data_IF_080691058445
#
_entry.id   IF_080691058445
#
_cell.length_a   1.000
_cell.length_b   1.000
_cell.length_c   1.000
_cell.angle_alpha   90.00
_cell.angle_beta   90.00
_cell.angle_gamma   90.00
#
_symmetry.space_group_name_H-M   'P 1'
#
loop_
_entity.id
_entity.type
_entity.pdbx_description
1 polymer ?
#
# COMPACT_ATOMS: atom_id res chain seq x y z
N UNK A 1 -54.83 38.49 -48.84
CA UNK A 1 -53.46 39.43 -49.05
C UNK A 1 -53.15 39.05 -47.31
N UNK A 2 -52.05 38.64 -46.85
CA UNK A 2 -50.53 39.08 -45.78
C UNK A 2 -51.24 39.43 -44.32
N UNK A 3 -50.89 39.31 -43.27
CA UNK A 3 -50.00 38.35 -42.90
C UNK A 3 -50.24 38.94 -41.32
N UNK A 4 -49.58 37.63 -40.52
CA UNK A 4 -48.91 37.59 -39.09
C UNK A 4 -48.41 39.01 -38.36
N UNK A 5 -48.32 38.92 -36.67
CA UNK A 5 -48.74 37.86 -35.72
C UNK A 5 -48.61 38.90 -34.25
N UNK A 6 -49.22 38.90 -33.45
CA UNK A 6 -48.93 39.58 -32.21
C UNK A 6 -48.19 39.60 -30.88
N UNK A 7 -47.09 39.52 -30.75
CA UNK A 7 -47.39 39.52 -28.92
C UNK A 7 -46.37 40.32 -28.83
N UNK A 8 -46.79 41.41 -27.93
CA UNK A 8 -46.48 42.33 -27.38
C UNK A 8 -45.31 42.10 -25.76
N UNK A 9 -44.61 43.01 -25.53
CA UNK A 9 -43.77 43.40 -24.00
C UNK A 9 -43.97 42.51 -22.89
N UNK A 10 -42.52 43.01 -22.26
CA UNK A 10 -42.47 43.86 -20.57
C UNK A 10 -41.82 42.76 -19.86
N UNK A 11 -40.74 42.96 -19.18
CA UNK A 11 -40.34 43.08 -17.85
C UNK A 11 -39.69 41.75 -16.92
N UNK A 12 -38.81 41.92 -16.33
CA UNK A 12 -38.03 41.13 -16.11
C UNK A 12 -37.97 41.17 -14.46
N UNK A 13 -37.56 39.77 -13.33
CA UNK A 13 -36.92 40.06 -12.20
C UNK A 13 -37.00 38.62 -11.69
N UNK A 14 -36.19 37.89 -10.85
CA UNK A 14 -34.97 37.23 -11.17
C UNK A 14 -34.99 35.68 -10.32
N UNK A 15 -33.89 34.68 -10.65
CA UNK A 15 -33.22 33.84 -10.05
C UNK A 15 -33.42 33.27 -8.77
N UNK A 16 -34.10 32.44 -8.63
CA UNK A 16 -34.29 31.27 -7.83
C UNK A 16 -33.84 29.80 -8.00
N UNK A 17 -32.46 29.10 -7.55
CA UNK A 17 -32.46 28.25 -7.63
C UNK A 17 -33.84 26.75 -7.12
N UNK A 18 -33.32 25.74 -8.20
CA UNK A 18 -34.45 24.67 -8.31
C UNK A 18 -33.34 23.48 -8.50
N UNK A 19 -33.36 22.60 -7.25
CA UNK A 19 -32.63 21.11 -6.57
C UNK A 19 -33.32 20.26 -7.72
N UNK A 20 -32.82 19.65 -8.45
CA UNK A 20 -33.60 18.36 -9.60
C UNK A 20 -33.48 17.27 -8.43
N UNK A 21 -34.40 16.62 -7.74
CA UNK A 21 -34.63 15.33 -7.03
C UNK A 21 -34.47 14.24 -8.22
N UNK A 22 -33.07 13.28 -7.85
CA UNK A 22 -33.17 11.94 -8.28
C UNK A 22 -33.81 11.04 -8.03
N UNK A 23 -34.79 10.62 -9.46
CA UNK A 23 -36.03 9.29 -9.26
C UNK A 23 -35.27 8.03 -8.33
N UNK A 24 -36.40 7.50 -7.74
CA UNK A 24 -35.58 5.89 -6.96
C UNK A 24 -35.76 5.10 -8.30
N UNK A 25 -34.59 3.93 -8.07
CA UNK A 25 -34.44 3.10 -9.03
C UNK A 25 -35.68 2.49 -8.76
N UNK A 26 -35.91 1.54 -9.87
CA UNK A 26 -36.96 1.00 -10.80
C UNK A 26 -36.52 -0.85 -9.71
N UNK A 27 -37.84 -0.89 -9.13
CA UNK A 27 -37.95 -2.62 -8.43
C UNK A 27 -37.06 -3.58 -9.10
N UNK A 28 -36.49 -4.57 -8.70
CA UNK A 28 -35.37 -5.59 -9.54
C UNK A 28 -36.74 -6.11 -9.89
N UNK A 29 -36.59 -6.79 -10.81
CA UNK A 29 -37.29 -7.77 -11.95
C UNK A 29 -37.79 -9.50 -10.72
N UNK A 30 -38.93 -9.86 -10.96
CA UNK A 30 -38.62 -10.81 -10.21
C UNK A 30 -37.64 -12.48 -10.64
N UNK A 31 -36.83 -11.62 -12.05
CA UNK A 31 -36.12 -12.76 -12.68
C UNK A 31 -35.08 -12.67 -11.80
N UNK A 32 -34.60 -11.07 -11.86
CA UNK A 32 -32.92 -10.92 -11.33
C UNK A 32 -33.47 -11.52 -9.66
N UNK A 33 -34.14 -11.32 -8.85
CA UNK A 33 -34.03 -11.97 -7.47
C UNK A 33 -34.13 -13.11 -7.69
N UNK A 34 -35.14 -14.21 -8.56
CA UNK A 34 -34.60 -15.60 -9.14
C UNK A 34 -32.84 -15.97 -9.09
N UNK A 35 -32.07 -15.00 -9.82
CA UNK A 35 -30.70 -15.70 -10.22
C UNK A 35 -30.00 -15.28 -9.03
N UNK A 36 -30.28 -14.22 -8.55
CA UNK A 36 -30.04 -13.63 -7.30
C UNK A 36 -29.67 -15.22 -6.46
N UNK A 37 -31.45 -15.50 -5.95
CA UNK A 37 -31.08 -16.78 -5.28
C UNK A 37 -30.79 -18.22 -5.79
N UNK A 38 -30.20 -18.03 -7.03
CA UNK A 38 -29.91 -19.33 -7.88
C UNK A 38 -28.54 -19.47 -7.01
N UNK A 39 -27.83 -18.27 -7.59
CA UNK A 39 -26.09 -18.04 -7.36
C UNK A 39 -25.97 -18.09 -5.89
N UNK A 40 -27.05 -17.55 -4.63
CA UNK A 40 -26.18 -17.89 -3.77
C UNK A 40 -26.43 -19.23 -3.54
N UNK A 41 -27.25 -20.36 -3.55
CA UNK A 41 -28.02 -21.41 -3.13
C UNK A 41 -26.57 -22.16 -3.65
N UNK A 42 -26.44 -22.23 -4.92
CA UNK A 42 -24.83 -22.95 -6.02
C UNK A 42 -23.37 -22.48 -5.15
N UNK A 43 -23.71 -21.51 -4.54
CA UNK A 43 -22.38 -21.03 -3.18
C UNK A 43 -22.23 -21.37 -1.93
N UNK A 44 -23.42 -22.19 -1.54
CA UNK A 44 -24.02 -22.70 -0.33
C UNK A 44 -23.70 -24.25 -0.56
N UNK A 45 -23.59 -24.70 -1.82
CA UNK A 45 -23.53 -26.21 -2.25
C UNK A 45 -22.23 -26.32 -2.43
N UNK A 46 -21.17 -25.14 -2.77
CA UNK A 46 -19.97 -24.97 -3.26
C UNK A 46 -19.11 -25.07 -2.19
N UNK A 47 -19.76 -24.26 -1.11
CA UNK A 47 -18.86 -24.34 0.08
C UNK A 47 -18.92 -25.80 1.14
N UNK A 48 -20.45 -26.36 1.14
CA UNK A 48 -20.32 -27.41 1.80
C UNK A 48 -19.46 -28.82 1.07
N UNK A 49 -19.36 -29.20 -0.38
CA UNK A 49 -18.47 -29.20 -1.41
C UNK A 49 -17.36 -29.29 -0.78
N UNK A 50 -16.65 -28.49 -0.03
CA UNK A 50 -15.35 -28.29 0.25
C UNK A 50 -14.76 -28.39 1.77
N UNK A 51 -16.08 -28.34 2.58
CA UNK A 51 -16.00 -28.96 4.05
C UNK A 51 -15.75 -30.53 3.78
N UNK A 52 -16.48 -31.39 2.90
CA UNK A 52 -16.25 -32.46 3.13
C UNK A 52 -14.86 -33.75 2.32
N UNK A 53 -14.02 -32.72 2.03
CA UNK A 53 -12.72 -33.38 2.10
C UNK A 53 -11.63 -33.63 3.05
N UNK A 54 -11.68 -34.87 3.71
CA UNK A 54 -10.52 -35.36 4.20
C UNK A 54 -9.64 -35.04 4.57
N UNK A 55 -8.70 -33.71 5.04
CA UNK A 55 -7.49 -32.93 4.92
C UNK A 55 -6.99 -33.97 6.01
N UNK A 56 -5.43 -34.65 5.40
CA UNK A 56 -4.59 -35.27 6.25
C UNK A 56 -4.28 -34.84 7.58
N UNK A 57 -4.77 -35.68 8.53
CA UNK A 57 -4.29 -34.75 9.87
C UNK A 57 -3.07 -35.26 10.29
N UNK A 58 -1.98 -34.14 10.27
CA UNK A 58 -0.77 -33.87 10.74
C UNK A 58 -0.22 -32.48 11.11
N UNK A 59 -0.94 -31.52 10.25
CA UNK A 59 -0.03 -30.17 10.67
C UNK A 59 -0.95 -29.52 11.42
N UNK A 60 -1.76 -29.54 12.65
CA UNK A 60 -2.99 -28.69 13.04
C UNK A 60 -3.43 -29.06 14.43
N UNK A 61 -2.14 -29.82 15.45
CA UNK A 61 -2.25 -30.24 16.43
C UNK A 61 -1.92 -29.47 17.23
N UNK A 62 -0.98 -28.33 17.15
CA UNK A 62 0.01 -27.51 18.01
C UNK A 62 -0.79 -26.09 18.23
N UNK A 63 -1.83 -25.81 17.74
CA UNK A 63 -2.40 -24.40 18.24
C UNK A 63 -3.96 -24.43 18.58
N UNK A 64 -4.18 -25.52 19.15
CA UNK A 64 -5.28 -25.67 20.17
C UNK A 64 -5.06 -25.39 21.78
N UNK A 65 -4.03 -25.09 22.53
CA UNK A 65 -3.68 -24.52 24.04
C UNK A 65 -3.30 -23.20 24.11
N UNK A 66 -3.62 -21.91 22.88
CA UNK A 66 -3.45 -20.75 23.92
C UNK A 66 -4.60 -20.13 23.68
N UNK A 67 -5.28 -19.71 24.43
CA UNK A 67 -6.72 -18.71 24.84
C UNK A 67 -6.60 -17.72 23.54
N UNK A 68 -8.06 -18.27 23.07
CA UNK A 68 -8.77 -17.06 22.39
C UNK A 68 -8.05 -15.35 22.42
N UNK A 69 -7.76 -14.89 21.65
CA UNK A 69 -7.80 -13.19 21.35
C UNK A 69 -9.30 -12.09 21.84
N UNK A 70 -10.02 -12.71 22.16
CA UNK A 70 -11.47 -12.53 22.83
C UNK A 70 -11.75 -11.59 24.17
N UNK A 71 -10.56 -12.03 25.07
CA UNK A 71 -10.17 -11.91 26.07
C UNK A 71 -9.31 -10.51 26.39
N UNK A 72 -8.37 -10.23 25.14
CA UNK A 72 -7.55 -8.81 25.01
C UNK A 72 -8.06 -7.70 24.81
N UNK A 73 -9.56 -7.87 24.83
CA UNK A 73 -10.20 -6.52 24.52
C UNK A 73 -11.81 -6.25 25.29
N UNK A 74 -11.82 -6.04 26.39
CA UNK A 74 -12.41 -6.06 27.52
C UNK A 74 -12.13 -5.40 28.86
N UNK A 75 -11.90 -3.61 28.58
CA UNK A 75 -12.07 -2.56 29.42
C UNK A 75 -12.33 -1.51 28.75
N UNK A 76 -13.63 -0.92 28.82
CA UNK A 76 -14.01 0.41 29.00
C UNK A 76 -12.76 1.54 28.52
N UNK A 77 -13.51 2.06 27.46
CA UNK A 77 -12.98 3.00 27.21
C UNK A 77 -13.67 4.30 27.62
N UNK A 78 -13.66 4.61 29.16
CA UNK A 78 -14.39 5.76 29.66
C UNK A 78 -13.16 6.81 29.34
N UNK A 79 -13.58 8.23 28.92
CA UNK A 79 -13.33 9.43 28.58
C UNK A 79 -12.87 10.00 30.01
N UNK A 80 -11.51 10.48 30.37
CA UNK A 80 -11.47 11.55 31.17
C UNK A 80 -10.77 13.22 30.94
N UNK A 81 -11.99 13.96 30.27
CA UNK A 81 -11.16 15.18 30.37
C UNK A 81 -11.19 15.71 31.58
N UNK A 82 -10.29 15.91 31.87
CA UNK A 82 -9.75 16.75 33.34
C UNK A 82 -8.62 17.96 33.06
N UNK A 83 -9.12 19.24 33.05
CA UNK A 83 -8.72 20.19 33.09
C UNK A 83 -7.90 20.98 34.66
N UNK A 84 -7.09 21.04 34.70
CA UNK A 84 -6.20 21.82 36.51
C UNK A 84 -7.32 22.35 37.17
N UNK A 85 -6.50 22.01 38.18
CA UNK A 85 -6.58 23.10 40.03
C UNK A 85 -5.85 22.78 41.00
N UNK A 86 -5.08 23.66 41.71
CA UNK A 86 -4.30 23.66 42.21
C UNK A 86 -5.37 22.97 43.65
N UNK A 87 -3.75 22.64 44.72
CA UNK A 87 -3.76 21.63 46.24
C UNK A 87 -2.80 21.41 46.64
N UNK A 88 -1.69 22.98 47.46
CA UNK A 88 -0.64 22.53 48.44
C UNK A 88 -1.12 21.53 49.60
N UNK A 89 0.49 21.48 50.02
CA UNK A 89 0.94 20.89 51.16
C UNK A 89 0.78 19.42 51.99
N UNK A 90 1.09 18.70 52.76
CA UNK A 90 2.68 19.06 52.98
C UNK A 90 3.93 17.72 53.60
N UNK A 91 5.30 18.01 53.35
CA UNK A 91 6.11 17.02 53.83
C UNK A 91 5.80 16.17 55.14
N UNK A 92 6.25 15.25 54.84
CA UNK A 92 7.06 14.62 56.48
C UNK A 92 7.80 13.33 55.77
N UNK A 93 9.25 13.45 56.96
CA UNK A 93 10.50 12.22 56.54
C UNK A 93 10.13 11.36 57.37
N UNK A 94 10.54 10.13 57.30
CA UNK A 94 10.58 8.89 58.74
C UNK A 94 11.61 8.51 57.45
N UNK A 95 12.91 7.68 58.63
CA UNK A 95 14.02 7.06 57.63
C UNK A 95 13.68 5.28 58.33
N UNK A 96 14.63 4.66 57.80
CA UNK A 96 15.79 3.19 58.62
C UNK A 96 14.56 1.98 58.18
N UNK A 97 14.97 0.73 57.93
CA UNK A 97 16.54 0.21 58.09
C UNK A 97 16.12 -1.39 57.53
N UNK A 98 17.44 -1.43 56.76
CA UNK A 98 17.67 -2.78 56.26
C UNK A 98 17.03 -4.20 56.17
N UNK A 99 16.50 -5.47 55.63
CA UNK A 99 17.83 -6.62 55.53
C UNK A 99 17.60 -7.08 54.38
N UNK A 100 18.71 -7.43 54.23
CA UNK A 100 19.04 -8.47 53.00
C UNK A 100 18.25 -10.00 52.82
N UNK A 101 18.50 -10.55 51.63
CA UNK A 101 18.82 -12.08 51.23
C UNK A 101 18.38 -12.34 49.82
N UNK A 102 19.20 -13.00 49.03
CA UNK A 102 19.45 -13.85 48.17
C UNK A 102 19.35 -13.75 46.48
N UNK A 103 20.00 -14.29 45.64
CA UNK A 103 20.20 -13.38 44.17
C UNK A 103 19.28 -14.81 43.15
N UNK A 104 18.51 -14.39 42.27
CA UNK A 104 17.88 -15.05 41.20
C UNK A 104 19.43 -14.63 39.88
N UNK A 105 19.54 -15.92 39.33
CA UNK A 105 20.32 -15.68 38.37
C UNK A 105 19.53 -15.06 37.12
N UNK A 106 19.72 -14.00 36.74
CA UNK A 106 19.15 -13.46 35.20
C UNK A 106 19.95 -13.61 34.14
N UNK A 107 19.52 -14.74 33.00
CA UNK A 107 20.21 -14.47 31.70
C UNK A 107 20.91 -13.14 31.23
N UNK A 108 21.69 -13.11 30.46
CA UNK A 108 22.48 -11.97 30.14
C UNK A 108 22.01 -11.09 29.04
N UNK A 109 20.49 -10.39 29.21
CA UNK A 109 19.99 -9.02 28.44
C UNK A 109 21.46 -8.85 27.63
N UNK A 110 21.85 -9.49 26.39
CA UNK A 110 22.84 -8.67 25.64
C UNK A 110 22.55 -7.32 25.13
N UNK A 111 23.77 -5.93 25.94
CA UNK A 111 23.75 -4.85 25.52
C UNK A 111 23.90 -4.80 23.87
N UNK A 112 22.87 -4.28 22.94
CA UNK A 112 22.77 -3.72 21.37
C UNK A 112 23.13 -2.38 21.36
N UNK A 113 24.30 -1.89 22.18
CA UNK A 113 24.94 -0.49 21.91
C UNK A 113 26.16 -0.40 21.70
N UNK A 114 27.27 -1.26 20.89
CA UNK A 114 28.09 -0.63 19.98
C UNK A 114 28.35 -1.62 18.74
N UNK A 115 27.48 -1.29 17.76
CA UNK A 115 27.54 -1.50 16.35
C UNK A 115 27.12 -0.30 15.44
N UNK A 116 27.93 1.00 15.71
CA UNK A 116 27.47 1.87 14.73
C UNK A 116 28.72 2.95 15.01
N UNK A 117 30.16 2.48 14.56
CA UNK A 117 31.18 3.65 14.03
C UNK A 117 31.31 3.52 12.67
N UNK A 118 30.97 4.71 11.76
CA UNK A 118 31.25 4.54 10.07
C UNK A 118 30.00 6.00 9.85
N UNK A 119 30.51 6.61 10.16
CA UNK A 119 29.86 7.99 9.61
C UNK A 119 29.71 8.02 7.97
N UNK A 120 28.52 8.28 7.80
CA UNK A 120 28.27 8.27 6.20
C UNK A 120 26.90 10.05 6.16
N UNK A 121 28.21 10.64 5.24
CA UNK A 121 26.96 12.04 4.77
C UNK A 121 25.77 11.54 4.08
N UNK A 122 24.67 11.96 4.63
CA UNK A 122 23.56 12.07 3.92
C UNK A 122 22.42 10.88 4.32
N UNK A 123 21.23 12.10 4.77
CA UNK A 123 19.90 11.70 5.30
C UNK A 123 19.90 11.89 6.89
N UNK A 124 18.84 13.22 7.81
CA UNK A 124 19.30 12.98 8.80
C UNK A 124 18.18 12.02 9.52
N UNK A 125 18.27 11.64 10.59
CA UNK A 125 17.93 10.66 11.50
C UNK A 125 16.36 11.42 11.69
N UNK A 126 15.13 11.07 11.71
CA UNK A 126 13.42 11.54 12.17
C UNK A 126 14.08 11.75 13.79
N UNK A 127 14.42 10.73 14.49
CA UNK A 127 14.91 11.30 16.22
C UNK A 127 15.41 12.10 16.09
N UNK A 128 16.18 12.49 15.03
CA UNK A 128 17.44 13.44 15.34
C UNK A 128 16.61 15.19 15.01
N UNK A 129 15.67 14.85 14.05
CA UNK A 129 14.73 16.03 13.72
C UNK A 129 13.60 16.30 14.75
N UNK A 130 13.28 14.91 15.71
CA UNK A 130 12.32 14.82 16.53
C UNK A 130 12.72 15.30 17.80
N UNK A 131 13.93 15.20 18.11
CA UNK A 131 14.30 16.01 19.56
C UNK A 131 14.80 17.30 18.57
N UNK A 132 15.03 18.13 17.78
CA UNK A 132 14.86 19.41 17.21
C UNK A 132 13.19 20.04 17.71
N UNK A 133 12.06 19.13 16.92
CA UNK A 133 11.09 19.46 17.26
C UNK A 133 10.57 19.41 18.66
N UNK A 134 10.82 18.83 19.52
CA UNK A 134 10.56 18.48 21.31
C UNK A 134 11.22 20.10 21.76
N UNK A 135 12.66 20.09 21.42
CA UNK A 135 13.31 21.19 21.61
C UNK A 135 12.68 22.57 21.33
N UNK A 136 12.52 22.66 19.83
CA UNK A 136 11.86 23.62 19.03
C UNK A 136 10.38 24.11 19.91
N UNK A 137 8.97 22.98 20.25
CA UNK A 137 8.02 23.05 20.65
C UNK A 137 8.23 23.37 22.22
N UNK A 138 9.30 23.38 23.26
CA UNK A 138 9.70 23.91 24.66
C UNK A 138 10.22 25.45 24.29
N UNK A 139 11.11 25.84 23.11
CA UNK A 139 11.47 26.75 22.72
C UNK A 139 10.46 27.92 22.72
N UNK A 140 9.11 26.86 21.74
CA UNK A 140 8.39 28.48 21.17
C UNK A 140 7.44 28.76 22.83
N UNK A 141 7.07 27.69 23.64
CA UNK A 141 6.40 28.13 24.71
C UNK A 141 7.18 29.94 25.45
N UNK A 142 8.60 29.29 25.58
CA UNK A 142 9.23 30.58 25.83
C UNK A 142 10.04 31.43 25.08
N UNK A 143 9.79 31.34 23.73
CA UNK A 143 9.88 32.67 22.85
C UNK A 143 9.04 32.59 21.84
N UNK A 144 7.87 33.83 21.41
CA UNK A 144 7.07 33.21 20.34
C UNK A 144 7.55 33.89 18.87
N UNK A 145 8.94 32.99 18.48
CA UNK A 145 9.61 33.09 17.08
C UNK A 145 8.26 32.12 15.97
N UNK A 146 7.66 33.18 15.13
CA UNK A 146 7.27 32.18 14.17
C UNK A 146 7.33 32.22 12.89
N UNK A 147 9.35 32.23 12.73
CA UNK A 147 9.90 32.21 11.02
C UNK A 147 10.29 30.81 11.02
N UNK A 148 10.67 30.16 11.52
CA UNK A 148 11.55 28.62 11.53
C UNK A 148 10.66 27.54 11.60
N UNK A 149 9.20 27.79 11.72
CA UNK A 149 8.57 26.90 11.57
C UNK A 149 7.79 26.81 9.39
N UNK A 150 8.22 27.64 8.54
CA UNK A 150 8.07 27.76 7.59
C UNK A 150 8.63 26.93 6.31
N UNK A 151 10.05 26.69 7.09
CA UNK A 151 10.61 26.26 5.95
C UNK A 151 11.22 24.15 6.47
N UNK A 152 10.60 23.96 7.52
CA UNK A 152 10.66 22.21 7.61
C UNK A 152 9.05 21.55 7.79
N UNK A 153 8.04 22.59 7.72
CA UNK A 153 6.71 22.21 7.06
C UNK A 153 6.71 22.36 5.83
N UNK A 154 7.47 22.35 4.80
CA UNK A 154 7.45 22.37 3.56
C UNK A 154 7.50 21.01 2.87
N UNK A 155 8.29 20.53 3.60
CA UNK A 155 8.66 19.24 3.29
C UNK A 155 7.60 18.12 3.63
N UNK A 156 7.86 17.89 5.19
CA UNK A 156 7.28 17.02 6.19
C UNK A 156 5.85 17.43 6.33
N UNK A 157 5.14 17.72 5.53
CA UNK A 157 3.71 18.14 5.59
C UNK A 157 2.85 16.67 5.94
N UNK A 158 3.22 15.47 6.33
CA UNK A 158 2.79 14.17 6.65
C UNK A 158 2.63 13.91 7.92
N UNK A 159 3.86 14.15 8.62
CA UNK A 159 4.31 14.28 9.95
C UNK A 159 3.93 14.91 11.19
N UNK A 160 2.32 14.53 11.35
CA UNK A 160 1.64 15.21 12.39
C UNK A 160 2.24 14.61 14.14
N UNK A 161 1.60 14.94 14.90
CA UNK A 161 2.32 14.71 16.18
C UNK A 161 1.76 13.21 16.43
N UNK A 162 0.74 12.34 16.17
CA UNK A 162 0.01 11.71 15.95
C UNK A 162 1.14 10.39 15.15
N UNK A 163 1.08 10.71 13.57
CA UNK A 163 1.66 9.41 13.20
C UNK A 163 3.44 9.52 13.94
N UNK A 164 4.33 10.82 14.27
CA UNK A 164 5.45 10.80 14.97
C UNK A 164 5.52 9.99 15.98
N UNK A 165 4.43 9.84 16.85
CA UNK A 165 4.11 9.34 17.83
C UNK A 165 4.06 7.60 17.65
N UNK A 166 3.13 7.17 16.32
CA UNK A 166 3.43 6.02 16.09
C UNK A 166 4.80 5.73 15.33
N UNK A 167 5.59 6.03 14.91
CA UNK A 167 6.58 5.86 14.66
C UNK A 167 8.09 5.64 15.22
N UNK A 168 7.54 6.43 16.65
CA UNK A 168 8.11 6.48 17.59
C UNK A 168 7.95 5.13 18.51
N UNK A 169 6.18 4.55 18.45
CA UNK A 169 6.13 3.07 19.05
C UNK A 169 6.63 2.12 17.94
N UNK A 170 7.04 1.96 16.75
CA UNK A 170 7.50 1.11 16.21
C UNK A 170 9.06 0.64 16.49
N UNK A 171 9.31 2.05 16.32
CA UNK A 171 11.23 2.12 17.13
C UNK A 171 10.91 1.31 18.33
N UNK A 172 10.40 1.62 19.27
CA UNK A 172 10.35 1.06 20.77
C UNK A 172 10.05 -0.11 20.25
N UNK A 173 9.06 -0.84 19.89
CA UNK A 173 8.87 -2.06 19.49
C UNK A 173 10.41 -2.74 19.13
N UNK A 174 11.18 -2.32 18.31
CA UNK A 174 12.10 -2.63 17.93
C UNK A 174 12.17 -3.80 16.02
N UNK A 175 10.39 -2.82 15.94
CA UNK A 175 10.40 -3.72 14.42
C UNK A 175 11.15 -2.27 13.39
N UNK A 176 11.63 -1.58 13.84
CA UNK A 176 12.70 -0.31 13.17
C UNK A 176 13.49 0.26 14.26
N UNK A 177 14.90 0.27 13.66
CA UNK A 177 15.75 0.85 14.80
C UNK A 177 15.87 2.56 13.96
N UNK A 178 15.91 3.16 13.42
CA UNK A 178 15.84 4.63 12.59
C UNK A 178 15.76 4.74 11.21
N UNK A 179 14.60 5.67 11.41
CA UNK A 179 13.75 6.40 10.10
C UNK A 179 14.67 8.01 9.38
N UNK A 180 14.54 7.86 8.68
CA UNK A 180 15.61 8.56 7.89
C UNK A 180 14.40 9.83 6.96
N UNK A 181 15.02 10.96 6.41
CA UNK A 181 14.47 11.30 5.39
C UNK A 181 13.88 10.88 4.50
N UNK A 182 12.63 11.92 3.97
CA UNK A 182 11.51 11.39 2.98
C UNK A 182 12.46 11.49 1.61
N UNK A 183 12.51 9.77 1.41
CA UNK A 183 12.83 9.45 -0.10
C UNK A 183 12.23 10.22 -1.15
N UNK A 184 10.60 9.72 -1.08
CA UNK A 184 9.70 9.80 -2.71
C UNK A 184 8.54 10.92 -1.88
N UNK A 185 8.10 12.14 -1.64
CA UNK A 185 6.94 12.89 -1.72
C UNK A 185 6.25 12.54 -3.20
N UNK A 186 5.05 11.91 -2.87
CA UNK A 186 4.05 11.87 -3.25
C UNK A 186 2.52 12.82 -3.25
N UNK A 187 1.22 13.20 -3.79
CA UNK A 187 0.38 13.59 -3.70
C UNK A 187 -0.40 12.85 -2.80
N UNK A 188 -0.21 11.40 -2.16
CA UNK A 188 -1.27 11.05 -1.75
C UNK A 188 -0.41 10.01 -0.55
N UNK A 189 1.03 9.73 -0.95
CA UNK A 189 1.56 8.99 0.53
C UNK A 189 3.12 9.90 0.14
N UNK A 190 3.82 9.82 1.26
CA UNK A 190 5.55 10.00 1.10
C UNK A 190 5.96 8.89 1.74
N UNK A 191 7.03 8.63 1.00
CA UNK A 191 8.10 7.27 1.66
C UNK A 191 9.43 7.77 2.21
N UNK A 192 9.75 6.98 3.28
CA UNK A 192 10.79 7.41 3.93
C UNK A 192 11.36 6.07 4.10
N UNK A 193 13.01 6.53 4.11
CA UNK A 193 13.69 5.17 4.25
C UNK A 193 13.58 5.11 6.09
N UNK A 194 14.11 3.86 6.10
CA UNK A 194 14.44 3.36 7.41
C UNK A 194 15.23 2.09 7.15
N UNK A 195 15.82 1.90 8.52
CA UNK A 195 16.63 0.83 9.07
C UNK A 195 16.43 0.19 10.02
N UNK A 196 15.99 -1.33 10.13
CA UNK A 196 15.70 -2.11 11.39
C UNK A 196 16.95 -3.63 11.41
N UNK A 197 16.16 -4.06 12.16
CA UNK A 197 16.84 -5.86 12.26
C UNK A 197 16.13 -6.93 12.05
N UNK A 198 16.39 -7.86 11.44
CA UNK A 198 15.49 -8.85 11.09
C UNK A 198 15.54 -9.42 12.46
N UNK A 199 14.64 -9.86 13.25
CA UNK A 199 14.56 -10.45 14.27
C UNK A 199 14.80 -12.14 14.36
N UNK A 200 14.84 -13.18 13.34
CA UNK A 200 15.31 -14.15 13.03
C UNK A 200 16.73 -14.55 13.06
N UNK A 201 16.75 -13.40 11.83
CA UNK A 201 18.21 -13.88 11.20
C UNK A 201 19.35 -12.10 12.06
N UNK A 202 19.12 -11.44 13.00
CA UNK A 202 20.15 -10.66 13.43
C UNK A 202 20.66 -10.23 12.56
N UNK A 203 20.26 -9.53 11.59
CA UNK A 203 21.06 -8.89 10.04
C UNK A 203 20.16 -7.39 10.33
N UNK A 204 21.17 -6.33 9.73
CA UNK A 204 20.59 -5.30 9.43
C UNK A 204 19.84 -5.72 8.38
N UNK A 205 18.42 -4.32 8.06
CA UNK A 205 17.75 -4.50 7.02
C UNK A 205 17.03 -3.39 6.84
N UNK A 206 17.12 -2.99 5.28
CA UNK A 206 16.67 -1.74 5.10
C UNK A 206 14.64 -2.26 4.88
N UNK A 207 13.78 -1.02 5.04
CA UNK A 207 12.82 -0.54 4.59
C UNK A 207 12.58 0.54 4.54
N UNK A 208 11.10 0.47 3.92
CA UNK A 208 10.68 1.93 3.44
C UNK A 208 8.76 1.76 4.04
N UNK A 209 9.20 3.21 4.85
CA UNK A 209 7.78 3.45 5.29
C UNK A 209 7.07 4.53 4.54
N UNK A 210 6.20 3.71 4.13
CA UNK A 210 4.99 4.91 3.38
C UNK A 210 3.95 4.81 4.07
N UNK A 211 3.62 6.48 4.26
CA UNK A 211 2.74 7.36 5.09
C UNK A 211 1.50 8.17 4.09
N UNK A 212 0.83 7.77 4.31
CA UNK A 212 -0.80 8.29 3.68
C UNK A 212 -0.89 9.83 4.15
N UNK A 213 -1.47 10.90 3.34
CA UNK A 213 -1.74 11.96 3.86
C UNK A 213 -3.01 11.58 4.20
N UNK A 214 -3.50 12.30 5.61
CA UNK A 214 -4.93 12.12 6.22
C UNK A 214 -5.49 13.53 5.55
N UNK A 215 -5.19 14.53 5.47
CA UNK A 215 -5.50 15.85 5.14
C UNK A 215 -6.25 16.44 3.91
N UNK A 216 -6.22 14.89 3.12
CA UNK A 216 -6.65 15.00 1.59
C UNK A 216 -7.98 14.98 1.16
N UNK A 217 -8.42 16.47 1.19
CA UNK A 217 -9.51 16.88 1.10
C UNK A 217 -10.20 16.97 -0.48
N UNK A 218 -8.81 16.74 -0.92
CA UNK A 218 -8.79 17.14 -2.89
C UNK A 218 -8.47 16.00 -3.54
N UNK A 219 -8.80 14.64 -3.25
CA UNK A 219 -8.76 13.44 -4.17
C UNK A 219 -10.70 13.39 -3.76
N UNK A 220 -11.33 13.53 -5.66
CA UNK A 220 -13.10 13.41 -5.88
C UNK A 220 -13.13 11.94 -5.94
N UNK A 221 -12.34 10.76 -5.85
CA UNK A 221 -12.26 9.47 -6.32
C UNK A 221 -11.77 8.20 -5.57
N UNK A 222 -11.77 8.65 -4.38
CA UNK A 222 -11.21 7.57 -3.15
C UNK A 222 -11.88 6.06 -3.14
N UNK A 223 -13.12 6.78 -3.60
CA UNK A 223 -14.04 5.06 -3.25
C UNK A 223 -13.54 4.17 -4.43
N UNK A 224 -12.97 4.79 -5.78
CA UNK A 224 -12.85 3.82 -6.90
C UNK A 224 -11.67 2.89 -6.38
N UNK A 225 -10.90 3.00 -5.60
CA UNK A 225 -9.68 2.38 -4.67
C UNK A 225 -10.43 1.06 -4.32
N UNK A 226 -12.16 1.38 -3.73
CA UNK A 226 -12.38 0.14 -2.90
C UNK A 226 -13.93 -0.56 -3.31
N UNK A 227 -14.46 0.24 -4.40
CA UNK A 227 -15.53 0.16 -4.86
C UNK A 227 -15.33 -1.21 -5.78
N UNK A 228 -16.25 -2.20 -5.51
CA UNK A 228 -16.08 -3.66 -6.33
C UNK A 228 -15.20 -4.65 -5.64
N UNK A 229 -14.65 -4.33 -5.00
CA UNK A 229 -13.66 -5.48 -4.21
C UNK A 229 -14.84 -6.34 -3.06
N UNK A 230 -15.22 -7.27 -3.10
CA UNK A 230 -16.24 -8.00 -1.77
C UNK A 230 -15.26 -8.09 -0.86
N UNK A 231 -14.15 -7.96 -0.92
CA UNK A 231 -13.51 -8.01 0.89
C UNK A 231 -13.79 -6.65 1.56
N UNK A 232 -13.84 -5.76 1.06
CA UNK A 232 -13.99 -4.05 2.01
C UNK A 232 -16.04 -4.09 1.53
N UNK A 233 -16.08 -3.21 2.90
CA UNK A 233 -17.30 -2.63 3.36
C UNK A 233 -18.43 -1.94 2.40
N UNK A 234 -19.20 -2.23 1.49
CA UNK A 234 -20.17 -2.00 0.66
C UNK A 234 -20.14 -0.52 1.36
N UNK A 235 -20.60 -0.31 2.02
CA UNK A 235 -20.95 0.92 3.46
C UNK A 235 -19.25 2.17 3.05
N UNK A 236 -18.15 1.59 2.48
CA UNK A 236 -17.11 2.15 2.66
C UNK A 236 -17.55 3.97 2.30
N UNK A 237 -17.96 4.36 1.84
CA UNK A 237 -18.75 6.05 0.96
C UNK A 237 -18.98 6.07 2.26
N UNK A 238 -19.70 5.74 3.35
CA UNK A 238 -20.23 6.70 4.52
C UNK A 238 -19.31 6.38 5.73
N UNK A 239 -18.30 6.04 5.72
CA UNK A 239 -17.38 6.36 6.54
C UNK A 239 -17.00 7.19 6.45
N UNK A 240 -15.72 7.50 7.85
CA UNK A 240 -15.34 9.30 8.40
C UNK A 240 -13.75 8.80 6.79
N UNK A 241 -13.02 9.84 6.66
CA UNK A 241 -12.06 9.82 5.85
C UNK A 241 -11.09 9.17 6.86
N UNK A 242 -10.72 9.04 7.68
CA UNK A 242 -9.70 8.31 8.68
C UNK A 242 -10.23 6.64 8.51
N UNK A 243 -11.22 6.18 9.03
CA UNK A 243 -11.47 4.97 8.43
C UNK A 243 -11.32 4.59 6.73
N UNK A 244 -11.73 5.20 5.98
CA UNK A 244 -11.39 5.02 4.98
C UNK A 244 -9.99 4.98 4.13
N UNK A 245 -9.11 5.76 4.45
CA UNK A 245 -7.85 6.03 4.81
C UNK A 245 -7.30 4.82 5.50
N UNK A 246 -7.60 4.13 6.95
CA UNK A 246 -7.06 3.27 7.44
C UNK A 246 -7.13 1.80 6.49
N UNK A 247 -8.84 2.15 5.92
CA UNK A 247 -8.88 0.82 4.98
C UNK A 247 -8.28 0.34 3.69
N UNK A 248 -7.75 1.62 3.39
CA UNK A 248 -6.88 1.43 2.21
C UNK A 248 -5.77 1.38 2.22
N UNK A 249 -4.85 1.70 3.60
CA UNK A 249 -3.52 1.38 4.31
C UNK A 249 -3.99 -0.47 4.18
N UNK A 250 -4.71 -0.68 4.66
CA UNK A 250 -4.72 -2.13 5.17
C UNK A 250 -4.87 -2.78 3.88
N UNK A 251 -5.76 -2.39 2.52
CA UNK A 251 -5.52 -2.82 1.35
C UNK A 251 -4.47 -3.39 0.49
N UNK A 252 -3.75 -2.05 0.85
CA UNK A 252 -2.50 -2.09 0.03
C UNK A 252 -1.15 -3.13 0.75
N UNK A 253 -1.44 -3.27 1.95
CA UNK A 253 -0.72 -4.10 2.57
C UNK A 253 -1.12 -5.36 2.55
N UNK A 254 -2.01 -5.75 2.23
CA UNK A 254 -3.16 -6.94 1.95
C UNK A 254 -2.70 -7.72 0.42
N UNK A 255 -2.58 -6.50 -0.64
CA UNK A 255 -2.36 -6.68 -1.82
C UNK A 255 -0.84 -7.13 -1.82
N UNK A 256 0.10 -6.47 -1.10
CA UNK A 256 1.90 -6.68 -1.15
C UNK A 256 1.93 -7.80 -0.89
N UNK A 257 1.45 -8.24 0.65
CA UNK A 257 1.37 -9.26 1.19
C UNK A 257 1.27 -10.77 0.21
N UNK A 258 0.36 -10.41 -0.56
CA UNK A 258 -0.48 -11.13 -1.57
C UNK A 258 0.64 -11.55 -2.78
N UNK A 259 0.81 -10.32 -3.11
CA UNK A 259 1.86 -9.93 -4.50
C UNK A 259 3.37 -10.82 -4.32
N UNK A 260 3.77 -9.89 -3.21
CA UNK A 260 5.03 -10.68 -2.71
C UNK A 260 5.95 -11.92 -2.67
N UNK A 261 4.34 -12.96 -2.30
CA UNK A 261 4.61 -14.42 -2.45
C UNK A 261 4.98 -15.15 -3.90
N UNK A 262 4.63 -13.91 -4.19
CA UNK A 262 4.89 -15.15 -6.37
C UNK A 262 5.37 -14.07 -6.92
N UNK A 263 5.62 -12.74 -6.81
CA UNK A 263 6.37 -11.45 -7.95
C UNK A 263 7.42 -10.98 -6.81
N UNK A 264 8.51 -10.20 -7.73
CA UNK A 264 9.15 -9.11 -7.10
C UNK A 264 8.34 -8.14 -6.91
N UNK A 265 7.69 -8.12 -5.53
CA UNK A 265 7.61 -7.12 -4.77
C UNK A 265 8.11 -6.55 -3.22
N UNK A 266 8.00 -5.20 -3.20
CA UNK A 266 8.10 -5.33 -1.42
C UNK A 266 7.79 -6.21 -0.43
N UNK A 267 8.34 -6.95 -0.08
CA UNK A 267 7.67 -7.84 1.03
C UNK A 267 7.20 -6.95 2.37
N UNK A 268 6.49 -6.42 2.22
CA UNK A 268 5.35 -5.90 3.46
C UNK A 268 5.68 -6.43 4.92
N UNK A 269 6.09 -5.43 5.80
CA UNK A 269 6.56 -5.65 7.00
C UNK A 269 5.17 -5.74 8.65
N UNK A 270 4.62 -4.64 8.37
CA UNK A 270 3.40 -4.35 9.26
C UNK A 270 2.72 -3.15 8.52
N UNK A 271 1.42 -2.97 9.34
CA UNK A 271 0.90 -2.02 9.41
C UNK A 271 0.38 -1.47 10.26
N UNK A 272 -0.01 0.39 10.09
CA UNK A 272 -0.41 0.98 11.86
C UNK A 272 -1.35 2.14 11.05
N UNK A 273 -2.34 1.83 11.23
CA UNK A 273 -3.16 3.53 10.98
C UNK A 273 -3.25 3.71 8.83
N UNK A 274 -2.51 4.71 9.19
CA UNK A 274 -2.41 5.03 7.66
C UNK A 274 -0.46 5.02 7.31
N UNK A 275 0.29 3.99 7.76
CA UNK A 275 1.71 3.99 7.64
C UNK A 275 1.43 2.23 7.50
N UNK A 276 2.44 1.94 6.36
CA UNK A 276 2.75 0.93 5.87
C UNK A 276 4.15 0.88 5.63
N UNK A 277 4.73 -0.18 6.42
CA UNK A 277 6.20 -0.48 6.55
C UNK A 277 6.73 -1.49 5.56
N UNK A 278 7.73 -1.37 4.81
CA UNK A 278 7.66 -2.63 3.88
C UNK A 278 9.20 -2.89 3.32
N UNK A 279 9.89 -3.66 2.84
CA UNK A 279 11.14 -3.76 2.35
C UNK A 279 11.49 -2.86 1.27
N UNK A 280 12.78 -1.74 1.57
CA UNK A 280 13.35 -1.14 1.31
C UNK A 280 13.95 -1.76 -0.16
N UNK A 281 13.60 -1.30 -1.55
CA UNK A 281 14.33 -1.63 -2.80
C UNK A 281 14.97 -0.59 -3.43
N UNK A 282 16.40 -0.50 -3.36
CA UNK A 282 17.51 0.54 -3.43
C UNK A 282 19.05 -0.09 -3.31
N UNK A 283 20.23 0.88 -2.88
CA UNK A 283 20.93 0.77 -2.32
C UNK A 283 21.04 0.49 -1.03
N UNK A 284 22.50 0.30 -0.37
CA UNK A 284 23.05 0.25 1.04
C UNK A 284 23.15 1.69 1.49
N UNK A 285 22.93 2.87 0.96
CA UNK A 285 23.02 4.09 1.02
C UNK A 285 21.70 4.70 1.33
N UNK A 286 20.55 4.06 0.93
CA UNK A 286 19.38 4.42 1.19
C UNK A 286 18.87 5.44 -0.20
N UNK A 287 19.41 4.85 -1.20
CA UNK A 287 18.98 5.44 -2.71
C UNK A 287 17.93 4.25 -3.42
N UNK A 288 16.66 5.09 -3.56
CA UNK A 288 15.95 4.26 -3.83
C UNK A 288 16.53 3.71 -5.41
N UNK A 289 15.99 2.37 -5.74
CA UNK A 289 16.24 2.11 -7.40
C UNK A 289 15.19 2.63 -8.50
N UNK A 290 15.94 3.34 -9.47
CA UNK A 290 15.31 3.84 -10.14
C UNK A 290 14.15 3.26 -10.99
N UNK A 291 13.11 4.29 -10.92
CA UNK A 291 11.74 3.49 -12.01
C UNK A 291 12.32 3.23 -13.44
N UNK A 292 11.67 2.32 -13.87
CA UNK A 292 11.65 1.72 -15.03
C UNK A 292 11.69 3.15 -16.25
N UNK A 293 10.79 4.02 -15.62
CA UNK A 293 11.30 5.40 -16.40
C UNK A 293 12.58 5.83 -16.87
N UNK A 294 12.94 6.52 -15.33
CA UNK A 294 14.67 6.54 -14.96
C UNK A 294 15.69 5.80 -15.22
N UNK A 295 14.95 4.26 -15.53
CA UNK A 295 16.58 3.50 -15.82
C UNK A 295 16.95 4.06 -16.94
N UNK A 296 18.22 3.74 -17.46
CA UNK A 296 18.85 3.93 -18.59
C UNK A 296 19.43 2.30 -18.89
N UNK A 297 18.35 1.36 -20.09
CA UNK A 297 18.52 0.18 -20.35
C UNK A 297 19.30 0.28 -21.64
N UNK A 298 19.75 -0.50 -21.99
CA UNK A 298 20.22 -0.58 -23.72
C UNK A 298 19.56 -1.57 -24.12
N UNK A 299 19.24 -1.68 -25.78
CA UNK A 299 17.97 -2.28 -26.06
C UNK A 299 17.85 -4.03 -25.65
N UNK A 300 19.15 -4.69 -25.20
CA UNK A 300 18.95 -6.07 -25.28
C UNK A 300 18.69 -5.82 -23.60
N UNK A 301 18.74 -5.32 -22.50
CA UNK A 301 17.85 -4.86 -21.25
C UNK A 301 16.78 -4.50 -21.20
N UNK A 302 16.51 -3.68 -22.19
CA UNK A 302 14.79 -3.29 -22.60
C UNK A 302 14.36 -4.64 -22.83
N UNK A 303 14.49 -5.72 -23.69
CA UNK A 303 13.91 -6.90 -23.94
C UNK A 303 13.94 -7.53 -23.16
N UNK A 304 14.53 -7.95 -21.73
CA UNK A 304 15.17 -8.73 -21.47
C UNK A 304 13.98 -8.09 -19.98
N UNK A 305 13.83 -6.66 -19.77
CA UNK A 305 12.79 -6.36 -18.79
C UNK A 305 11.58 -6.06 -19.13
N UNK A 306 11.21 -6.65 -20.82
CA UNK A 306 9.89 -6.86 -21.19
C UNK A 306 9.80 -7.95 -20.70
N UNK A 307 10.06 -8.81 -21.14
CA UNK A 307 9.96 -10.22 -20.60
C UNK A 307 9.74 -10.49 -19.25
N UNK A 308 10.56 -9.72 -18.26
CA UNK A 308 10.47 -10.34 -16.67
C UNK A 308 9.39 -9.27 -16.58
N UNK A 309 9.03 -8.25 -16.54
CA UNK A 309 7.54 -7.77 -16.28
C UNK A 309 6.39 -8.73 -16.91
N UNK A 310 6.20 -8.75 -18.22
CA UNK A 310 5.21 -9.64 -18.24
C UNK A 310 4.70 -11.21 -17.80
N UNK A 311 5.94 -11.83 -17.58
CA UNK A 311 6.17 -12.95 -16.56
C UNK A 311 5.70 -12.27 -15.04
N UNK A 312 6.22 -11.30 -14.67
CA UNK A 312 4.97 -10.78 -13.39
C UNK A 312 4.22 -10.50 -13.49
N UNK A 313 3.64 -9.74 -14.43
CA UNK A 313 1.90 -9.80 -14.41
C UNK A 313 1.14 -11.26 -14.53
N UNK A 314 1.96 -12.07 -15.30
CA UNK A 314 1.53 -13.38 -15.78
C UNK A 314 1.15 -13.80 -14.45
N UNK A 315 2.16 -13.94 -13.21
CA UNK A 315 2.22 -14.70 -11.71
C UNK A 315 1.52 -13.77 -11.27
N UNK A 316 1.35 -12.50 -11.49
CA UNK A 316 0.02 -11.82 -10.62
C UNK A 316 -1.19 -12.02 -10.81
N UNK A 317 -1.63 -12.22 -11.90
CA UNK A 317 -3.12 -12.60 -12.33
C UNK A 317 -3.31 -13.83 -11.88
N UNK A 318 -2.64 -15.27 -12.04
CA UNK A 318 -2.60 -16.77 -12.10
C UNK A 318 -2.54 -16.97 -10.52
N UNK A 319 -1.37 -16.51 -10.00
CA UNK A 319 -1.26 -16.98 -8.64
C UNK A 319 -1.54 -16.13 -7.23
N UNK A 320 -0.92 -14.81 -7.39
CA UNK A 320 -1.96 -13.39 -6.86
C UNK A 320 -3.26 -13.55 -6.97
N UNK A 321 -4.16 -13.90 -8.16
CA UNK A 321 -5.08 -13.70 -8.30
C UNK A 321 -5.31 -12.00 -8.26
N UNK A 322 -4.82 -11.29 -8.70
CA UNK A 322 -4.50 -9.88 -8.49
C UNK A 322 -3.63 -9.16 -10.16
N UNK A 323 -4.99 -7.61 -10.33
CA UNK A 323 -4.69 -6.89 -10.93
C UNK A 323 -3.83 -5.89 -10.88
N UNK A 324 -2.97 -5.04 -11.03
CA UNK A 324 -2.23 -4.34 -10.24
C UNK A 324 -3.25 -3.22 -10.45
N UNK A 325 -3.77 -2.61 -11.78
CA UNK A 325 -4.66 -2.02 -11.80
C UNK A 325 -4.30 -0.32 -11.93
N UNK A 326 -2.96 -0.26 -11.67
CA UNK A 326 -2.36 1.19 -12.06
C UNK A 326 -0.78 0.69 -12.44
N UNK A 327 -0.78 0.40 -13.41
CA UNK A 327 0.96 -0.47 -13.26
C UNK A 327 1.60 0.65 -15.06
N UNK A 328 2.42 1.11 -14.48
CA UNK A 328 3.36 2.36 -15.37
C UNK A 328 4.90 1.88 -14.91
N UNK A 329 5.50 2.70 -16.26
CA UNK A 329 6.82 2.94 -16.24
C UNK A 329 7.24 3.36 -15.18
N UNK A 330 6.26 3.91 -14.02
CA UNK A 330 6.24 5.06 -12.57
C UNK A 330 6.48 3.75 -11.53
N UNK A 331 5.39 3.06 -11.78
CA UNK A 331 5.00 1.87 -10.90
C UNK A 331 6.11 0.59 -10.88
N UNK A 332 7.07 0.39 -11.54
CA UNK A 332 8.19 -0.31 -11.96
C UNK A 332 9.86 -0.29 -11.55
N UNK A 333 10.26 -0.29 -10.18
CA UNK A 333 11.46 -0.21 -9.99
C UNK A 333 12.17 -1.16 -11.29
N UNK A 334 13.48 -1.07 -11.39
CA UNK A 334 15.25 -1.72 -11.50
C UNK A 334 16.09 -1.77 -11.40
N UNK A 335 16.22 -3.00 -10.48
CA UNK A 335 17.55 -3.44 -10.02
C UNK A 335 17.75 -4.33 -10.19
N UNK A 336 19.29 -4.69 -10.27
CA UNK A 336 19.97 -5.93 -10.56
C UNK A 336 19.60 -7.20 -11.81
N UNK A 337 18.90 -5.84 -12.85
CA UNK A 337 18.35 -6.79 -14.13
C UNK A 337 16.67 -7.53 -13.75
N UNK A 338 16.12 -6.79 -13.19
CA UNK A 338 15.23 -7.51 -12.26
C UNK A 338 13.92 -6.84 -12.62
N UNK A 339 12.55 -6.41 -13.29
CA UNK A 339 11.49 -5.83 -12.46
C UNK A 339 10.88 -5.81 -11.04
N UNK A 340 10.67 -5.02 -10.23
CA UNK A 340 9.67 -4.55 -9.16
C UNK A 340 9.02 -3.87 -9.11
N UNK A 341 7.46 -4.36 -8.90
CA UNK A 341 6.51 -3.88 -8.90
C UNK A 341 6.17 -3.08 -7.84
N UNK A 342 5.51 -1.50 -7.74
CA UNK A 342 5.26 -1.52 -6.61
C UNK A 342 4.40 -0.84 -6.51
N UNK A 343 3.37 -0.27 -5.35
CA UNK A 343 2.64 0.87 -5.28
C UNK A 343 0.98 0.05 -5.58
N UNK A 344 0.73 -0.92 -5.37
CA UNK A 344 -0.49 -1.82 -5.01
C UNK A 344 -1.75 -1.18 -4.15
N UNK A 345 -1.86 -0.17 -3.96
CA UNK A 345 -3.03 0.26 -3.28
C UNK A 345 -4.52 1.03 -4.45
N UNK A 346 -4.20 0.62 -5.62
CA UNK A 346 -5.00 0.51 -6.94
C UNK A 346 -5.47 -1.45 -6.98
N UNK A 347 -4.54 -1.94 -6.65
CA UNK A 347 -4.66 -3.63 -6.92
C UNK A 347 -5.96 -4.00 -6.86
N UNK A 348 -6.65 -4.79 -7.62
CA UNK A 348 -7.93 -5.48 -7.65
C UNK A 348 -7.79 -6.58 -7.43
N UNK A 349 -8.94 -7.44 -7.07
CA UNK A 349 -8.92 -9.24 -6.93
C UNK A 349 -9.58 -9.18 -8.49
N UNK A 350 -9.29 -10.05 -9.05
CA UNK A 350 -9.86 -11.44 -9.94
C UNK A 350 -11.73 -11.38 -9.88
N UNK A 351 -11.70 -11.12 -8.96
CA UNK A 351 -13.29 -11.24 -8.44
C UNK A 351 -14.17 -10.02 -8.83
N UNK A 352 -13.19 -8.54 -9.18
CA UNK A 352 -13.43 -7.25 -9.67
C UNK A 352 -14.20 -7.62 -10.85
N UNK A 353 -15.51 -6.87 -10.92
CA UNK A 353 -16.15 -7.02 -12.69
C UNK A 353 -15.01 -6.45 -13.48
N UNK A 354 -14.56 -5.04 -13.35
CA UNK A 354 -13.77 -4.57 -14.15
C UNK A 354 -12.52 -5.12 -14.48
N UNK A 355 -12.17 -5.78 -13.32
CA UNK A 355 -10.60 -6.12 -13.60
C UNK A 355 -9.90 -6.88 -15.09
N UNK A 356 -11.14 -7.15 -15.76
CA UNK A 356 -10.28 -7.24 -17.51
C UNK A 356 -9.67 -5.86 -18.16
N UNK A 357 -10.54 -4.86 -17.86
CA UNK A 357 -10.27 -3.72 -18.34
C UNK A 357 -9.51 -3.15 -17.51
N UNK A 358 -9.37 -3.57 -16.07
CA UNK A 358 -8.14 -2.95 -15.77
C UNK A 358 -6.53 -3.71 -16.13
N UNK A 359 -6.58 -4.86 -16.12
CA UNK A 359 -5.31 -5.52 -16.85
C UNK A 359 -5.40 -5.25 -18.28
N UNK A 360 -6.45 -4.81 -19.16
CA UNK A 360 -5.64 -4.32 -20.34
C UNK A 360 -5.22 -3.34 -20.48
N UNK A 361 -5.54 -1.97 -19.68
CA UNK A 361 -5.28 -0.58 -19.42
C UNK A 361 -3.55 -1.31 -18.97
N UNK A 362 -3.50 -2.08 -18.30
CA UNK A 362 -2.08 -2.03 -17.55
C UNK A 362 -1.09 -2.63 -18.65
N UNK A 363 -1.78 -3.38 -19.35
CA UNK A 363 -0.75 -4.09 -20.30
C UNK A 363 -0.49 -3.26 -21.97
N UNK A 364 -1.66 -2.10 -21.93
CA UNK A 364 -1.36 -0.96 -22.83
C UNK A 364 -0.66 -0.29 -22.68
N UNK A 365 -0.51 0.55 -21.04
CA UNK A 365 0.56 0.92 -20.59
C UNK A 365 1.66 0.36 -20.77
N UNK A 366 2.30 -0.71 -20.35
CA UNK A 366 3.61 -1.80 -20.54
C UNK A 366 3.99 -1.27 -22.24
N UNK A 367 2.66 -1.94 -23.33
CA UNK A 367 3.37 -1.73 -24.47
C UNK A 367 3.88 -0.72 -25.20
N UNK A 368 3.07 0.69 -24.69
CA UNK A 368 3.11 2.16 -25.46
C UNK A 368 4.52 2.49 -24.53
N UNK A 369 4.80 1.42 -23.41
CA UNK A 369 6.56 2.60 -22.68
C UNK A 369 7.22 1.68 -23.63
N UNK A 370 7.35 0.10 -23.63
CA UNK A 370 8.56 -0.49 -24.59
C UNK A 370 9.15 -0.02 -25.79
N UNK A 371 7.23 0.28 -26.58
CA UNK A 371 7.43 0.81 -28.42
C UNK A 371 8.14 2.18 -28.11
N UNK A 372 8.14 3.31 -27.17
CA UNK A 372 8.17 4.36 -27.22
C UNK A 372 9.77 4.24 -26.93
N UNK A 373 10.23 3.05 -26.50
CA UNK A 373 11.93 3.09 -25.68
C UNK A 373 12.70 2.28 -27.08
N UNK A 374 12.19 1.61 -28.20
CA UNK A 374 12.36 1.37 -29.62
C UNK A 374 12.46 0.13 -29.38
N UNK A 375 11.62 -0.93 -28.80
CA UNK A 375 11.05 -2.00 -29.23
C UNK A 375 10.09 -2.32 -30.45
N UNK A 376 10.35 -3.02 -30.96
CA UNK A 376 9.09 -2.99 -32.24
C UNK A 376 8.70 -3.98 -31.93
N UNK A 377 7.26 -4.18 -32.66
CA UNK A 377 6.24 -5.46 -32.28
C UNK A 377 7.47 -6.71 -33.27
N UNK A 378 7.07 -7.98 -32.40
CA UNK A 378 7.83 -9.40 -32.43
C UNK A 378 6.85 -9.69 -34.04
N UNK A 379 7.80 -10.07 -35.23
CA UNK A 379 7.06 -10.76 -36.64
C UNK A 379 7.64 -11.98 -36.16
N UNK A 380 7.35 -12.47 -37.34
CA UNK A 380 7.60 -14.12 -37.49
C UNK A 380 8.94 -13.79 -38.15
N UNK A 381 9.75 -12.59 -38.61
CA UNK A 381 10.95 -12.13 -39.23
C UNK A 381 11.55 -11.77 -38.52
N UNK A 382 11.32 -10.69 -37.66
CA UNK A 382 12.00 -9.78 -36.74
C UNK A 382 11.93 -10.63 -35.33
N UNK A 383 13.19 -10.85 -34.78
CA UNK A 383 13.24 -11.32 -33.88
C UNK A 383 13.36 -10.87 -32.26
N UNK A 384 13.57 -9.68 -32.26
CA UNK A 384 14.08 -9.07 -31.58
C UNK A 384 12.65 -8.17 -30.84
N UNK A 385 11.24 -8.17 -31.20
CA UNK A 385 10.32 -7.19 -30.71
C UNK A 385 9.67 -7.63 -29.17
N UNK A 386 8.34 -6.98 -29.17
CA UNK A 386 7.07 -7.09 -27.91
C UNK A 386 6.16 -7.92 -28.80
N UNK A 387 5.22 -8.79 -27.84
CA UNK A 387 4.12 -9.25 -28.44
C UNK A 387 3.29 -7.75 -28.55
N UNK A 388 2.04 -7.92 -29.71
CA UNK A 388 0.73 -6.98 -29.82
C UNK A 388 0.09 -7.07 -28.37
N UNK A 389 -0.63 -6.13 -28.24
CA UNK A 389 -1.52 -6.01 -26.92
C UNK A 389 -2.17 -7.33 -26.90
N UNK A 390 -3.06 -8.19 -27.98
CA UNK A 390 -3.68 -8.69 -27.85
C UNK A 390 -2.61 -10.02 -27.72
N UNK A 391 -1.45 -10.41 -28.48
CA UNK A 391 -1.04 -11.79 -28.00
C UNK A 391 -0.54 -11.39 -26.36
N UNK A 392 -0.44 -10.38 -25.62
CA UNK A 392 0.49 -10.01 -24.35
C UNK A 392 -1.02 -10.57 -23.46
N UNK A 393 -2.61 -9.96 -23.84
CA UNK A 393 -3.51 -10.36 -22.96
C UNK A 393 -3.95 -11.83 -23.35
N UNK A 394 -3.95 -12.32 -24.12
CA UNK A 394 -3.83 -13.81 -24.58
C UNK A 394 -2.73 -14.71 -23.38
N UNK A 395 -1.35 -14.46 -23.94
CA UNK A 395 -0.56 -14.72 -22.69
C UNK A 395 -0.46 -14.46 -21.49
N UNK A 396 -1.08 -13.53 -20.93
CA UNK A 396 -1.45 -13.20 -19.21
C UNK A 396 -2.83 -14.25 -18.77
N UNK A 397 -3.74 -13.96 -19.85
CA UNK A 397 -5.13 -14.62 -19.39
C UNK A 397 -4.92 -16.25 -19.53
N UNK A 398 -4.19 -16.67 -20.11
CA UNK A 398 -4.59 -18.28 -20.48
C UNK A 398 -3.66 -18.82 -19.44
N UNK A 399 -4.69 -20.20 -19.41
CA UNK A 399 -4.40 -21.05 -18.13
C UNK A 399 -3.15 -22.01 -18.20
N UNK A 400 -3.64 -22.73 -19.81
CA UNK A 400 -2.32 -24.15 -19.93
C UNK A 400 -1.96 -23.46 -21.32
N UNK A 401 -0.54 -24.07 -21.94
CA UNK A 401 0.42 -23.79 -22.58
C UNK A 401 0.24 -22.36 -23.04
N UNK A 402 0.38 -21.31 -22.05
CA UNK A 402 0.81 -19.84 -22.87
C UNK A 402 1.55 -19.82 -23.40
N UNK A 403 3.06 -20.47 -23.34
CA UNK A 403 3.95 -20.34 -24.13
C UNK A 403 3.76 -20.82 -25.43
N UNK A 404 2.48 -21.59 -26.24
CA UNK A 404 2.12 -21.32 -27.23
C UNK A 404 1.87 -20.29 -28.15
N UNK A 405 1.81 -18.99 -27.61
CA UNK A 405 1.62 -17.72 -28.09
C UNK A 405 3.13 -16.97 -28.48
N UNK A 406 3.82 -17.84 -27.84
CA UNK A 406 5.03 -17.61 -28.59
C UNK A 406 6.18 -18.86 -29.34
N UNK A 407 5.61 -19.39 -29.31
CA UNK A 407 6.16 -20.40 -31.17
C UNK A 407 5.75 -20.01 -31.89
N UNK A 408 5.48 -18.82 -31.90
CA UNK A 408 5.48 -18.12 -33.82
C UNK A 408 6.89 -17.23 -33.14
N UNK A 409 7.44 -17.24 -32.38
CA UNK A 409 8.55 -16.02 -31.65
C UNK A 409 9.86 -16.98 -31.06
N UNK A 410 10.69 -17.54 -31.72
CA UNK A 410 11.50 -18.45 -31.12
C UNK A 410 12.43 -17.68 -30.34
N UNK A 411 13.09 -16.91 -30.40
CA UNK A 411 13.93 -16.13 -29.62
C UNK A 411 13.55 -15.42 -27.98
N UNK A 412 12.03 -14.56 -28.59
CA UNK A 412 11.40 -14.05 -27.48
C UNK A 412 11.28 -15.84 -26.53
N UNK A 413 10.77 -16.44 -27.08
CA UNK A 413 10.01 -17.60 -26.25
C UNK A 413 11.46 -18.07 -25.53
N UNK A 414 12.61 -18.40 -26.04
CA UNK A 414 14.26 -18.21 -25.49
C UNK A 414 14.32 -17.74 -24.19
N UNK A 415 14.10 -16.08 -24.06
CA UNK A 415 13.68 -15.38 -23.28
C UNK A 415 12.78 -15.79 -21.78
N UNK A 416 11.67 -15.99 -22.84
CA UNK A 416 10.75 -16.31 -21.74
C UNK A 416 10.90 -17.00 -20.86
N UNK A 417 11.78 -18.53 -21.39
CA UNK A 417 12.41 -19.79 -20.69
C UNK A 417 13.12 -19.44 -19.71
N UNK A 418 14.02 -18.34 -19.81
CA UNK A 418 14.79 -18.12 -19.10
C UNK A 418 14.55 -17.36 -18.00
N UNK A 419 13.54 -17.17 -17.94
CA UNK A 419 12.83 -16.53 -16.39
C UNK A 419 11.80 -17.22 -15.97
N UNK A 420 10.73 -18.06 -16.67
CA UNK A 420 9.83 -18.53 -16.47
C UNK A 420 10.14 -19.36 -15.14
#
# INVERSE_FOLDING_TARGET
MSNTAPWSTLAASPVAKAESLKSPRSPMSLQEIMDEALALKLYEEECQALEEKPVAEGVWSDLETKPSARELYGADWEGDDDDGDVGQVPWTRSAASTTATKPKEAKPRLERSNLVEGASSGLVSIRETMRRWDKDARRSVQSGSRVEKAHFATQDSVLDPKTTLMLQKLINRGDLDEVYGCVQSGKEANVYFARGTDEDTLQPRQYAVKIFRSTLNSFGNRHEYVTGDRRFDLAFQKKDARRQLKEWTEKEFRNLSRAAKYIRAPAPLTVKEHIVVMRFIGDSEGHPAPTLKEAKLSHAQLQHAYVDLLVSIRKLFHQAKLVHGDLSEYNVLYQHQKCWLIDFGQAVDRTHPEFLTYLRRDLHNVFQFFQRRGLTEATSEESSGILSEDMAFEFVTREEDAYEVLHAFPELHALFNEKS
#
